data_IF_966054407139
#
_entry.id   IF_966054407139
#
_cell.length_a   1.000
_cell.length_b   1.000
_cell.length_c   1.000
_cell.angle_alpha   90.00
_cell.angle_beta   90.00
_cell.angle_gamma   90.00
#
_symmetry.space_group_name_H-M   'P 1'
#
loop_
_entity.id
_entity.type
_entity.pdbx_description
1 polymer ?
#
# COMPACT_ATOMS: atom_id res chain seq x y z
N UNK A 1 -50.28 15.08 43.56
CA UNK A 1 -49.14 14.95 43.50
C UNK A 1 -48.62 14.24 42.92
N UNK A 2 -48.62 13.66 41.64
CA UNK A 2 -47.44 14.43 41.01
C UNK A 2 -46.13 13.48 39.83
N UNK A 3 -46.57 12.86 39.68
CA UNK A 3 -46.07 13.47 37.47
C UNK A 3 -44.09 13.77 38.02
N UNK A 4 -43.47 12.25 36.78
CA UNK A 4 -43.75 12.37 35.56
C UNK A 4 -42.89 11.19 35.22
N UNK A 5 -43.11 10.29 33.95
CA UNK A 5 -42.03 9.25 32.83
C UNK A 5 -41.13 10.31 32.63
N UNK A 6 -39.65 9.59 32.08
CA UNK A 6 -39.39 9.59 30.57
C UNK A 6 -38.07 8.47 30.44
N UNK A 7 -38.30 7.70 29.59
CA UNK A 7 -37.41 7.40 28.56
C UNK A 7 -35.65 7.49 28.42
N UNK A 8 -34.99 6.64 27.97
CA UNK A 8 -33.49 6.60 27.80
C UNK A 8 -33.51 5.38 26.80
N UNK A 9 -34.03 4.91 25.49
CA UNK A 9 -33.25 5.48 24.53
C UNK A 9 -32.10 4.43 24.37
N UNK A 10 -32.90 3.45 23.20
CA UNK A 10 -31.89 2.95 22.45
C UNK A 10 -30.62 3.64 21.93
N UNK A 11 -29.72 2.41 22.24
CA UNK A 11 -28.18 2.90 21.26
C UNK A 11 -27.75 1.49 20.78
N UNK A 12 -28.27 1.40 19.88
CA UNK A 12 -27.85 0.31 18.53
C UNK A 12 -26.83 0.98 18.14
N UNK A 13 -26.08 1.21 18.30
CA UNK A 13 -24.56 1.83 17.60
C UNK A 13 -23.27 0.56 16.75
N UNK A 14 -23.79 0.26 15.82
CA UNK A 14 -23.02 -0.33 14.86
C UNK A 14 -22.56 -1.23 15.16
N UNK A 15 -22.97 -2.82 14.83
CA UNK A 15 -23.44 -4.42 14.19
C UNK A 15 -22.79 -3.43 12.54
N UNK A 16 -21.38 -3.28 12.13
CA UNK A 16 -21.45 -2.90 10.81
C UNK A 16 -19.97 -3.49 10.46
N UNK A 17 -19.51 -4.62 11.07
CA UNK A 17 -18.60 -5.47 10.56
C UNK A 17 -18.96 -5.95 9.12
N UNK A 18 -19.44 -5.38 7.66
CA UNK A 18 -19.22 -5.92 6.36
C UNK A 18 -18.90 -7.17 6.21
N UNK A 19 -20.19 -8.06 5.09
CA UNK A 19 -20.45 -9.43 5.55
C UNK A 19 -18.86 -9.67 4.51
N UNK A 20 -18.74 -10.71 5.28
CA UNK A 20 -17.74 -11.26 4.57
C UNK A 20 -15.93 -11.06 4.53
N UNK A 21 -15.28 -10.93 5.89
CA UNK A 21 -14.44 -10.79 6.14
C UNK A 21 -13.16 -12.07 5.34
N UNK A 22 -12.47 -11.13 4.18
CA UNK A 22 -12.06 -11.88 3.34
C UNK A 22 -10.61 -12.25 3.95
N UNK A 23 -10.29 -13.74 4.76
CA UNK A 23 -9.50 -13.95 5.30
C UNK A 23 -8.30 -13.89 3.66
N UNK A 24 -7.15 -13.10 4.37
CA UNK A 24 -5.76 -12.99 3.13
C UNK A 24 -4.80 -13.64 4.06
N UNK A 25 -4.41 -14.80 3.12
CA UNK A 25 -2.88 -16.01 3.81
C UNK A 25 -2.09 -15.29 2.90
N UNK A 26 -1.09 -14.58 3.02
CA UNK A 26 -0.16 -14.60 2.12
C UNK A 26 1.05 -15.57 2.19
N UNK A 27 1.85 -15.60 0.94
CA UNK A 27 2.52 -16.45 1.37
C UNK A 27 3.79 -15.16 1.53
N UNK A 28 4.82 -15.83 1.89
CA UNK A 28 5.93 -14.57 2.17
C UNK A 28 6.88 -14.49 1.10
N UNK A 29 7.23 -13.76 0.29
CA UNK A 29 8.32 -13.75 -0.95
C UNK A 29 9.40 -12.45 -0.33
N UNK A 30 10.27 -12.22 -1.28
CA UNK A 30 11.05 -11.57 -1.15
C UNK A 30 10.62 -9.88 -1.73
N UNK A 31 10.09 -9.73 -3.08
CA UNK A 31 8.62 -9.16 -3.40
C UNK A 31 7.54 -8.93 -2.26
N UNK A 32 6.87 -9.73 -1.69
CA UNK A 32 5.80 -9.61 -0.63
C UNK A 32 5.87 -10.00 0.42
N UNK A 33 7.21 -9.41 1.45
CA UNK A 33 7.13 -10.00 2.68
C UNK A 33 6.00 -10.11 3.44
N UNK A 34 5.56 -11.09 4.27
CA UNK A 34 4.18 -11.42 4.95
C UNK A 34 4.75 -12.17 6.58
N UNK A 35 4.53 -11.41 7.50
CA UNK A 35 5.37 -12.11 8.86
C UNK A 35 6.45 -11.80 9.29
N UNK A 36 7.05 -12.06 10.53
CA UNK A 36 8.06 -11.77 10.93
C UNK A 36 9.27 -12.33 10.31
N UNK A 37 9.82 -11.78 9.17
CA UNK A 37 11.01 -12.39 8.60
C UNK A 37 12.07 -11.48 8.16
N UNK A 38 12.97 -11.97 8.02
CA UNK A 38 14.61 -11.02 7.36
C UNK A 38 14.87 -11.77 6.51
N UNK A 39 15.83 -10.93 5.52
CA UNK A 39 16.43 -11.31 4.60
C UNK A 39 17.16 -10.02 4.32
N UNK A 40 18.60 -10.57 3.47
CA UNK A 40 19.49 -9.77 2.54
C UNK A 40 20.05 -9.99 0.81
N UNK A 41 19.90 -8.94 0.23
CA UNK A 41 20.26 -9.24 -1.00
C UNK A 41 21.71 -7.80 -1.48
N UNK A 42 22.17 -8.35 -2.59
CA UNK A 42 23.38 -7.73 -3.09
C UNK A 42 22.32 -6.48 -3.02
N UNK A 43 23.28 -5.34 -3.05
CA UNK A 43 23.01 -3.84 -3.72
C UNK A 43 23.14 -3.78 -4.84
N UNK A 44 21.89 -3.96 -6.19
CA UNK A 44 21.82 -3.36 -6.68
C UNK A 44 21.85 -1.91 -7.50
N UNK A 45 23.07 -1.53 -8.49
CA UNK A 45 23.08 -0.13 -9.05
C UNK A 45 21.34 0.30 -8.95
N UNK A 46 20.31 -0.44 -9.35
CA UNK A 46 19.04 -0.19 -9.70
C UNK A 46 18.73 -0.06 -7.70
N UNK A 47 18.22 1.54 -7.23
CA UNK A 47 18.00 1.64 -5.96
C UNK A 47 16.37 1.12 -6.06
N UNK A 48 15.83 0.41 -6.74
CA UNK A 48 14.44 -0.03 -5.86
C UNK A 48 15.03 -1.45 -4.66
N UNK A 49 15.10 -0.72 -4.01
CA UNK A 49 14.66 -1.22 -2.18
C UNK A 49 13.33 -1.29 -2.39
N UNK A 50 12.52 -1.01 -3.23
CA UNK A 50 10.63 -1.75 -3.08
C UNK A 50 10.47 -2.48 -2.93
N UNK A 51 9.44 -3.25 -2.16
CA UNK A 51 8.56 -4.10 -1.87
C UNK A 51 6.82 -3.79 -2.91
N UNK A 52 6.16 -4.94 -3.08
CA UNK A 52 5.29 -4.50 -3.73
C UNK A 52 4.03 -4.53 -2.98
N UNK A 53 4.37 -4.33 -1.44
CA UNK A 53 3.16 -3.82 -1.02
C UNK A 53 3.07 -2.35 -0.89
N UNK A 54 2.46 -1.32 -0.80
CA UNK A 54 2.18 -0.19 -0.40
C UNK A 54 2.39 0.56 0.85
N UNK A 55 3.98 0.25 0.80
CA UNK A 55 4.99 1.42 1.64
C UNK A 55 5.19 2.60 1.83
N UNK A 56 4.85 3.31 3.22
CA UNK A 56 5.01 4.61 3.72
C UNK A 56 6.41 4.91 3.79
N UNK A 57 7.46 5.54 3.41
CA UNK A 57 8.36 5.75 4.58
C UNK A 57 8.52 7.08 5.64
N UNK A 58 8.25 6.28 6.89
CA UNK A 58 8.30 7.07 8.06
C UNK A 58 9.69 7.87 8.69
N UNK A 59 10.44 7.67 8.63
CA UNK A 59 11.68 7.39 9.15
C UNK A 59 12.75 7.06 8.08
N UNK A 60 13.49 8.34 8.37
CA UNK A 60 15.10 7.96 8.03
C UNK A 60 16.64 8.37 8.60
N UNK A 61 17.49 7.65 8.61
CA UNK A 61 18.85 7.56 9.25
C UNK A 61 20.18 7.99 7.68
N UNK A 62 20.76 8.40 8.03
CA UNK A 62 22.10 8.29 7.13
C UNK A 62 23.04 8.43 7.92
N UNK A 63 23.86 7.77 7.88
CA UNK A 63 25.64 7.55 8.38
C UNK A 63 26.53 7.54 7.40
N UNK A 64 27.52 7.82 6.78
CA UNK A 64 28.95 7.10 6.79
C UNK A 64 28.30 6.35 5.37
N UNK A 65 28.05 5.04 6.21
CA UNK A 65 28.31 3.64 5.54
C UNK A 65 26.89 2.98 5.59
N UNK A 66 26.30 3.51 6.26
CA UNK A 66 25.07 2.94 6.43
C UNK A 66 23.39 4.02 6.15
N UNK A 67 22.70 3.54 5.43
CA UNK A 67 21.49 4.22 4.98
C UNK A 67 20.46 3.17 5.84
N UNK A 68 19.49 3.93 6.69
CA UNK A 68 18.53 2.62 7.10
C UNK A 68 16.78 3.84 6.74
N UNK A 69 16.06 3.01 6.34
CA UNK A 69 14.61 3.77 6.13
C UNK A 69 13.99 2.82 6.61
N UNK A 70 13.13 3.63 7.51
CA UNK A 70 11.82 2.82 7.98
C UNK A 70 10.53 3.06 7.72
N UNK A 71 9.74 1.51 7.41
CA UNK A 71 8.41 1.69 6.55
C UNK A 71 7.47 1.16 7.36
N UNK A 72 6.22 1.71 6.84
CA UNK A 72 4.72 1.74 7.34
C UNK A 72 3.94 1.04 6.58
N UNK A 73 3.27 -0.17 6.26
CA UNK A 73 1.81 -0.34 5.20
C UNK A 73 0.88 0.37 4.91
N UNK A 74 0.73 1.45 4.13
CA UNK A 74 -0.67 1.73 4.22
C UNK A 74 -1.97 0.64 3.74
N UNK A 75 -1.88 -0.15 3.40
CA UNK A 75 -3.20 -1.23 3.29
C UNK A 75 -3.17 -0.71 2.08
N UNK A 76 -4.50 -1.01 1.77
CA UNK A 76 -5.42 -1.30 0.39
C UNK A 76 -6.42 -0.32 -0.02
N UNK A 77 -7.06 0.09 -0.56
CA UNK A 77 -8.57 0.91 -0.64
C UNK A 77 -8.94 -0.60 -2.12
N UNK A 78 -10.25 -1.30 -1.32
CA UNK A 78 -11.02 -2.26 -1.42
C UNK A 78 -11.91 -1.66 -2.00
N UNK A 79 -12.93 -2.72 -3.02
CA UNK A 79 -14.21 -1.97 -3.75
C UNK A 79 -15.08 -3.33 -2.15
N UNK A 80 -16.22 -3.09 -1.92
CA UNK A 80 -16.64 -4.00 -0.75
C UNK A 80 -17.70 -5.26 -2.02
N UNK A 81 -17.48 -5.12 -3.03
CA UNK A 81 -18.92 -5.88 -4.03
C UNK A 81 -17.91 -6.78 -4.59
N UNK A 82 -16.64 -6.54 -4.74
CA UNK A 82 -15.78 -7.14 -6.23
C UNK A 82 -14.49 -7.02 -5.61
N UNK A 83 -13.48 -8.07 -6.45
CA UNK A 83 -11.97 -8.39 -5.90
C UNK A 83 -11.21 -7.31 -5.96
N UNK A 84 -11.84 -5.91 -6.85
CA UNK A 84 -10.93 -4.34 -6.97
C UNK A 84 -10.76 -4.16 -5.84
N UNK A 85 -9.07 -3.65 -6.25
CA UNK A 85 -8.29 -3.21 -4.85
C UNK A 85 -7.13 -1.98 -6.07
N UNK A 86 -6.88 -0.84 -5.12
CA UNK A 86 -6.26 0.10 -5.41
C UNK A 86 -5.26 0.69 -4.87
N UNK A 87 -4.15 0.44 -4.94
CA UNK A 87 -2.79 0.96 -4.26
C UNK A 87 -2.81 2.26 -3.68
N UNK A 88 -2.68 2.59 -2.00
CA UNK A 88 -3.00 3.90 -1.89
C UNK A 88 -1.90 5.11 -2.54
N UNK A 89 -2.16 6.23 -2.20
CA UNK A 89 -1.29 7.20 -2.78
C UNK A 89 -0.86 7.74 -1.52
N UNK A 90 0.50 8.22 -1.76
CA UNK A 90 1.36 8.54 -0.46
C UNK A 90 0.86 10.02 -0.37
N UNK A 91 0.77 10.04 1.07
CA UNK A 91 0.61 11.84 1.05
C UNK A 91 1.82 12.35 1.04
N UNK A 92 1.28 13.53 0.94
CA UNK A 92 2.34 14.52 0.08
C UNK A 92 3.04 15.71 1.05
N UNK A 93 2.76 16.13 1.73
CA UNK A 93 3.56 17.23 2.42
C UNK A 93 3.37 16.95 4.38
N UNK A 94 4.04 17.64 4.97
CA UNK A 94 3.89 17.35 6.48
C UNK A 94 5.40 16.54 6.95
N UNK A 95 6.08 16.28 8.08
CA UNK A 95 6.10 14.99 8.78
C UNK A 95 5.38 13.76 9.09
N UNK A 96 5.69 13.45 7.84
CA UNK A 96 5.09 12.31 8.18
C UNK A 96 5.62 11.08 9.09
N UNK A 97 4.58 10.35 9.86
CA UNK A 97 4.52 9.82 10.83
C UNK A 97 4.23 8.44 10.45
N UNK A 98 4.36 7.34 11.36
CA UNK A 98 4.22 5.77 11.01
C UNK A 98 2.84 5.80 10.69
N UNK A 99 2.10 6.35 11.17
CA UNK A 99 0.61 5.98 10.96
C UNK A 99 -0.49 6.97 10.22
N UNK A 100 0.79 7.79 9.41
CA UNK A 100 0.08 9.00 8.33
C UNK A 100 -0.95 8.16 7.57
N UNK A 101 -2.25 8.73 7.25
CA UNK A 101 -3.20 8.21 6.85
C UNK A 101 -2.97 8.58 4.90
N UNK A 102 -3.20 7.42 4.15
CA UNK A 102 -3.39 7.95 2.56
C UNK A 102 -4.11 8.64 2.24
N UNK A 103 -3.67 9.47 1.28
CA UNK A 103 -4.30 10.05 0.39
C UNK A 103 -5.56 9.27 0.18
N UNK A 104 -6.88 10.03 -0.14
CA UNK A 104 -8.51 9.37 -0.51
C UNK A 104 -7.95 8.74 -2.12
N UNK A 105 -8.81 7.50 -2.19
CA UNK A 105 -8.84 6.91 -3.10
C UNK A 105 -8.89 7.60 -4.68
N UNK A 106 -8.10 7.76 -5.91
CA UNK A 106 -8.09 8.38 -6.58
C UNK A 106 -9.89 8.33 -7.48
N UNK A 107 -10.29 6.70 -7.51
CA UNK A 107 -11.38 6.37 -8.36
C UNK A 107 -12.67 5.81 -7.74
N UNK A 108 -13.36 5.26 -8.44
CA UNK A 108 -14.12 4.39 -7.73
C UNK A 108 -13.67 2.88 -8.26
N UNK A 109 -14.29 1.61 -8.08
CA UNK A 109 -14.29 0.55 -8.41
C UNK A 109 -14.55 0.58 -10.12
N UNK A 110 -13.59 0.42 -10.62
CA UNK A 110 -13.71 0.42 -12.43
C UNK A 110 -14.64 -1.31 -12.57
N UNK A 111 -15.15 -1.80 -11.47
CA UNK A 111 -15.86 -3.07 -12.47
C UNK A 111 -17.66 -2.63 -12.06
N UNK A 112 -17.73 -1.92 -11.00
CA UNK A 112 -19.31 -1.74 -10.64
C UNK A 112 -19.35 -0.67 -9.86
N UNK A 113 -18.48 0.42 -10.57
CA UNK A 113 -18.91 1.62 -9.57
C UNK A 113 -18.63 2.32 -8.18
N UNK A 114 -18.75 1.42 -7.20
CA UNK A 114 -18.91 1.48 -6.10
C UNK A 114 -17.81 2.17 -5.30
N UNK A 115 -18.13 3.16 -4.34
CA UNK A 115 -16.68 3.95 -3.87
C UNK A 115 -16.00 3.12 -3.20
N UNK A 116 -14.77 3.31 -3.48
CA UNK A 116 -13.49 2.19 -2.37
C UNK A 116 -13.57 2.63 -1.27
N UNK A 117 -13.39 1.57 0.05
CA UNK A 117 -13.14 1.55 1.01
C UNK A 117 -11.72 1.55 1.65
N UNK A 118 -11.02 2.15 2.85
CA UNK A 118 -9.26 1.85 3.07
C UNK A 118 -9.97 0.83 3.84
N UNK A 119 -8.78 -0.20 3.93
CA UNK A 119 -8.42 -1.04 4.29
C UNK A 119 -6.51 -0.76 5.22
N UNK A 120 -6.78 -0.67 6.52
CA UNK A 120 -5.67 -0.07 7.23
C UNK A 120 -4.94 -1.24 7.20
N UNK A 121 -3.03 -0.94 7.12
CA UNK A 121 -2.33 -2.30 7.86
C UNK A 121 -1.83 -1.94 8.56
N UNK A 122 -0.95 -2.78 9.50
CA UNK A 122 -0.31 -2.37 10.68
C UNK A 122 1.35 -3.03 10.40
N UNK A 123 1.57 -3.75 9.12
CA UNK A 123 2.72 -4.25 9.11
C UNK A 123 3.93 -3.10 8.66
N UNK A 124 5.42 -3.70 8.91
CA UNK A 124 6.34 -2.97 9.30
C UNK A 124 7.78 -3.10 8.27
N UNK A 125 8.23 -2.28 7.69
CA UNK A 125 9.77 -2.91 7.23
C UNK A 125 10.54 -2.15 7.66
N UNK A 126 11.63 -2.33 7.91
CA UNK A 126 12.82 -1.36 7.84
C UNK A 126 13.67 -2.18 6.76
N UNK A 127 14.45 -1.04 6.58
CA UNK A 127 15.09 -1.57 5.22
C UNK A 127 16.82 -0.82 5.63
N UNK A 128 18.26 -1.36 5.66
CA UNK A 128 18.86 -1.26 5.67
C UNK A 128 20.01 -1.41 4.88
N UNK A 129 20.80 -0.01 3.78
CA UNK A 129 22.02 -0.24 2.96
C UNK A 129 23.15 -0.46 3.97
N UNK A 130 23.71 -0.99 3.82
CA UNK A 130 24.96 -1.28 4.50
C UNK A 130 26.07 -2.65 3.87
N UNK A 131 27.60 -1.88 3.34
CA UNK A 131 28.48 -2.70 2.87
C UNK A 131 28.07 -3.52 1.61
N UNK A 132 27.50 -3.08 0.50
CA UNK A 132 26.73 -3.19 -0.57
C UNK A 132 26.05 -4.63 -0.64
N UNK A 133 25.13 -4.70 0.53
CA UNK A 133 24.28 -5.40 0.64
C UNK A 133 22.88 -4.42 1.05
N UNK A 134 21.67 -4.68 0.80
CA UNK A 134 20.60 -4.43 1.40
C UNK A 134 19.66 -5.33 2.54
N UNK A 135 19.76 -5.38 3.82
CA UNK A 135 18.94 -5.87 4.52
C UNK A 135 17.67 -5.57 5.13
N UNK A 136 16.55 -6.87 4.84
CA UNK A 136 15.11 -6.24 5.21
C UNK A 136 14.61 -6.82 6.17
N UNK A 137 14.19 -6.53 7.32
CA UNK A 137 13.41 -6.48 8.91
C UNK A 137 12.10 -6.87 8.31
N UNK A 138 10.92 -7.13 7.88
CA UNK A 138 9.69 -7.29 7.85
C UNK A 138 8.79 -7.63 9.03
N UNK A 139 7.96 -6.62 9.81
CA UNK A 139 7.64 -7.31 11.23
C UNK A 139 5.62 -6.87 10.85
N UNK A 140 4.98 -8.14 11.12
CA UNK A 140 3.42 -8.19 11.07
C UNK A 140 3.06 -8.93 9.87
N UNK A 141 1.80 -9.21 9.93
CA UNK A 141 0.70 -9.93 9.04
C UNK A 141 0.25 -8.62 8.05
N UNK A 142 -0.09 -9.21 6.69
CA UNK A 142 -0.81 -8.19 5.77
C UNK A 142 -1.86 -8.79 5.84
N UNK A 143 -3.45 -7.99 6.14
CA UNK A 143 -4.75 -8.63 6.75
C UNK A 143 -5.52 -7.74 5.38
N UNK A 144 -4.83 -7.59 4.13
CA UNK A 144 -5.64 -7.01 2.85
C UNK A 144 -4.95 -7.74 1.38
N UNK A 145 -5.70 -7.69 0.30
CA UNK A 145 -5.04 -7.90 -0.90
C UNK A 145 -3.84 -7.10 -1.16
N UNK A 146 -2.74 -8.31 -2.00
CA UNK A 146 -1.69 -7.45 -2.96
C UNK A 146 -1.96 -6.70 -3.50
N UNK A 147 -1.39 -5.04 -3.31
CA UNK A 147 -1.99 -4.23 -4.34
C UNK A 147 -1.46 -4.55 -5.34
N UNK A 148 -2.06 -4.20 -6.89
CA UNK A 148 -1.50 -4.59 -8.23
C UNK A 148 -0.44 -3.49 -8.65
N UNK A 149 0.84 -4.27 -8.53
CA UNK A 149 1.86 -3.40 -9.47
C UNK A 149 1.62 -2.63 -10.48
N UNK A 150 1.76 -1.13 -10.97
CA UNK A 150 1.39 -0.54 -11.39
C UNK A 150 2.19 -1.05 -12.03
N UNK A 151 2.09 -1.65 -13.44
CA UNK A 151 3.08 -1.50 -14.46
C UNK A 151 3.35 -0.06 -15.23
N UNK A 152 4.33 0.10 -14.83
CA UNK A 152 5.10 1.31 -15.06
C UNK A 152 4.93 1.30 -16.77
N UNK A 153 4.08 2.54 -17.50
CA UNK A 153 3.79 2.02 -18.67
C UNK A 153 5.09 1.91 -19.40
N UNK A 154 5.27 1.14 -20.34
CA UNK A 154 6.47 0.29 -21.59
C UNK A 154 6.20 1.48 -22.61
N UNK A 155 6.69 2.82 -22.72
CA UNK A 155 6.36 3.56 -23.76
C UNK A 155 6.63 3.26 -24.92
N UNK A 156 5.67 2.54 -25.31
CA UNK A 156 5.63 1.78 -27.07
C UNK A 156 6.30 2.93 -27.91
N UNK A 157 7.80 2.89 -28.21
CA UNK A 157 7.77 3.79 -28.91
C UNK A 157 7.68 3.39 -30.37
N UNK A 158 6.69 4.01 -31.21
CA UNK A 158 5.76 3.91 -31.85
C UNK A 158 7.40 4.20 -33.33
N UNK A 159 8.02 3.32 -33.54
CA UNK A 159 8.68 4.05 -34.83
C UNK A 159 7.80 4.31 -36.04
N UNK A 160 7.91 5.71 -35.82
CA UNK A 160 7.16 6.38 -36.99
C UNK A 160 8.35 6.13 -38.43
N UNK A 161 7.76 5.10 -39.15
CA UNK A 161 8.64 5.60 -40.02
C UNK A 161 8.38 6.53 -41.45
N UNK A 162 9.82 6.99 -41.68
CA UNK A 162 9.35 8.53 -42.61
C UNK A 162 8.78 8.08 -43.94
N UNK A 163 7.61 8.41 -44.69
CA UNK A 163 7.25 8.52 -45.50
C UNK A 163 8.05 9.13 -47.05
N UNK A 164 8.84 8.00 -47.87
CA UNK A 164 9.51 8.79 -49.23
C UNK A 164 8.41 9.16 -50.26
N UNK A 165 8.50 10.19 -50.22
CA UNK A 165 7.90 11.18 -51.46
C UNK A 165 8.79 11.01 -52.88
N UNK A 166 8.36 10.36 -53.21
CA UNK A 166 8.72 10.05 -54.83
C UNK A 166 8.47 11.06 -55.54
N UNK A 167 8.90 12.34 -56.27
CA UNK A 167 8.46 12.89 -56.89
C UNK A 167 8.73 12.70 -58.43
N UNK A 168 7.64 12.21 -59.23
CA UNK A 168 7.69 12.15 -60.84
C UNK A 168 6.36 13.00 -61.10
#
# INVERSE_FOLDING_TARGET
SGSQSSNLRSNEQDMNAPSGSRVYAHESTAEFPNGDVEYSRPADKSKTSGVGWAMLVYGHNNSLSRQTYNKSCLGVYQCPNCSYVEKPRIPRSGKISKHARPMPAKDVCKIDGAKLVHVPCKAMLKVVHESGFIHFTHRGVHNHAKPRVTQSKTRSTQVTRPIRRSKS
#
